data_IF_137339964063
#
_entry.id   IF_137339964063
#
_cell.length_a   1.000
_cell.length_b   1.000
_cell.length_c   1.000
_cell.angle_alpha   90.00
_cell.angle_beta   90.00
_cell.angle_gamma   90.00
#
_symmetry.space_group_name_H-M   'P 1'
#
loop_
_entity.id
_entity.type
_entity.pdbx_description
1 polymer ?
#
# COMPACT_ATOMS: atom_id res chain seq x y z
N UNK A 1 -15.96 5.04 -45.53
CA UNK A 1 -14.56 5.97 -45.52
C UNK A 1 -14.43 6.47 -43.57
N UNK A 2 -14.87 7.93 -43.59
CA UNK A 2 -15.31 8.75 -41.96
C UNK A 2 -15.82 7.59 -40.97
N UNK A 3 -17.04 6.99 -41.40
CA UNK A 3 -17.84 6.09 -40.17
C UNK A 3 -16.95 4.83 -40.60
N UNK A 4 -15.97 4.40 -41.03
CA UNK A 4 -15.11 3.05 -40.57
C UNK A 4 -13.88 3.47 -39.63
N UNK A 5 -13.57 4.58 -39.79
CA UNK A 5 -12.67 5.07 -39.15
C UNK A 5 -13.48 5.60 -37.60
N UNK A 6 -14.41 6.47 -37.29
CA UNK A 6 -15.34 6.23 -36.55
C UNK A 6 -15.13 4.84 -35.37
N UNK A 7 -16.10 3.97 -36.11
CA UNK A 7 -16.13 2.72 -35.95
C UNK A 7 -14.89 1.88 -35.53
N UNK A 8 -13.81 2.00 -36.52
CA UNK A 8 -12.52 1.42 -35.45
C UNK A 8 -11.70 2.12 -34.12
N UNK A 9 -12.08 3.45 -34.01
CA UNK A 9 -11.73 4.23 -33.00
C UNK A 9 -12.49 3.49 -31.84
N UNK A 10 -13.89 3.61 -31.95
CA UNK A 10 -15.01 3.20 -30.97
C UNK A 10 -14.73 1.85 -30.39
N UNK A 11 -14.37 0.77 -31.30
CA UNK A 11 -14.08 -0.84 -31.35
C UNK A 11 -12.63 -0.89 -30.02
N UNK A 12 -11.66 0.13 -30.13
CA UNK A 12 -10.25 0.21 -29.05
C UNK A 12 -10.42 1.39 -28.10
N UNK A 13 -11.03 2.22 -28.19
CA UNK A 13 -11.40 3.44 -27.13
C UNK A 13 -12.34 2.44 -25.94
N UNK A 14 -12.90 1.36 -26.01
CA UNK A 14 -14.17 0.41 -25.43
C UNK A 14 -13.09 -0.34 -24.37
N UNK A 15 -12.38 -1.25 -24.85
CA UNK A 15 -11.26 -1.71 -24.22
C UNK A 15 -10.38 -1.05 -23.34
N UNK A 16 -9.81 -0.48 -23.65
CA UNK A 16 -9.18 0.81 -23.46
C UNK A 16 -9.29 1.31 -22.06
N UNK A 17 -10.78 2.12 -22.43
CA UNK A 17 -11.44 2.70 -21.49
C UNK A 17 -11.69 1.23 -19.67
N UNK A 18 -12.16 0.37 -20.37
CA UNK A 18 -12.17 -0.54 -19.43
C UNK A 18 -10.98 -0.98 -18.91
N UNK A 19 -9.94 -1.25 -19.57
CA UNK A 19 -8.81 -1.90 -18.87
C UNK A 19 -7.97 -0.74 -17.91
N UNK A 20 -8.55 0.88 -18.21
CA UNK A 20 -7.72 1.63 -17.60
C UNK A 20 -8.86 2.09 -15.64
N UNK A 21 -9.84 1.61 -16.16
CA UNK A 21 -11.36 1.38 -14.88
C UNK A 21 -10.28 0.46 -14.11
N UNK A 22 -10.46 -1.01 -14.20
CA UNK A 22 -10.06 -2.22 -13.75
C UNK A 22 -8.51 -2.35 -12.99
N UNK A 23 -8.12 -1.10 -13.67
CA UNK A 23 -6.48 -1.18 -12.91
C UNK A 23 -6.29 0.00 -11.79
N UNK A 24 -7.51 1.25 -11.71
CA UNK A 24 -7.63 2.03 -11.40
C UNK A 24 -8.36 1.18 -10.05
N UNK A 25 -9.40 0.38 -10.47
CA UNK A 25 -9.89 -0.29 -8.94
C UNK A 25 -9.12 -1.38 -8.27
N UNK A 26 -8.16 -1.64 -8.98
CA UNK A 26 -7.17 -2.64 -8.45
C UNK A 26 -6.18 -2.04 -7.63
N UNK A 27 -5.44 -0.77 -8.18
CA UNK A 27 -5.06 0.42 -7.39
C UNK A 27 -5.57 0.63 -5.85
N UNK A 28 -6.86 1.29 -6.11
CA UNK A 28 -7.62 1.50 -5.12
C UNK A 28 -7.61 0.25 -3.69
N UNK A 29 -7.90 -0.92 -4.51
CA UNK A 29 -8.15 -1.83 -3.35
C UNK A 29 -6.61 -2.17 -2.67
N UNK A 30 -5.67 -2.42 -3.76
CA UNK A 30 -4.05 -2.04 -2.84
C UNK A 30 -4.26 -1.33 -1.69
N UNK A 31 -4.60 0.45 -1.85
CA UNK A 31 -4.13 1.38 -0.89
C UNK A 31 -4.86 1.03 -0.06
N UNK A 32 -6.38 0.50 -0.04
CA UNK A 32 -7.32 0.30 0.96
C UNK A 32 -6.56 -0.75 1.86
N UNK A 33 -5.97 -1.72 1.48
CA UNK A 33 -5.58 -2.79 2.19
C UNK A 33 -4.01 -2.19 3.01
N UNK A 34 -3.28 -1.21 2.60
CA UNK A 34 -2.37 -0.20 2.98
C UNK A 34 -2.76 0.62 4.74
N UNK A 35 -4.43 1.34 4.02
CA UNK A 35 -4.97 2.34 4.97
C UNK A 35 -5.17 0.98 6.42
N UNK A 36 -5.88 -0.03 6.09
CA UNK A 36 -6.49 -0.78 7.12
C UNK A 36 -5.17 -1.32 8.12
N UNK A 37 -3.97 -1.59 7.20
CA UNK A 37 -3.45 -2.09 8.22
C UNK A 37 -2.05 -0.76 8.97
N UNK A 38 -2.60 0.56 8.31
CA UNK A 38 -1.87 1.70 8.89
C UNK A 38 -2.85 2.02 10.13
N UNK A 39 -4.14 1.93 10.02
CA UNK A 39 -5.25 1.94 11.18
C UNK A 39 -4.90 0.73 12.03
N UNK A 40 -4.70 0.27 12.24
CA UNK A 40 -4.60 -1.36 13.11
C UNK A 40 -3.46 -0.93 14.10
N UNK A 41 -2.51 -0.48 13.01
CA UNK A 41 -1.14 -0.31 13.41
C UNK A 41 -1.31 1.08 14.42
N UNK A 42 -2.51 1.38 14.99
CA UNK A 42 -2.97 2.31 15.71
C UNK A 42 -3.17 1.51 17.43
N UNK A 43 -2.42 0.12 17.77
CA UNK A 43 -1.90 -0.95 18.67
C UNK A 43 -0.65 -0.23 19.25
N UNK A 44 0.22 0.38 18.44
CA UNK A 44 1.44 1.63 19.08
C UNK A 44 1.19 2.87 20.23
N UNK A 45 0.25 3.30 19.65
CA UNK A 45 -0.65 4.11 20.55
C UNK A 45 -1.28 3.65 22.08
N UNK A 46 -1.62 2.32 22.17
CA UNK A 46 -2.16 1.54 22.93
C UNK A 46 -0.74 0.80 24.44
N UNK A 47 0.04 0.59 23.34
CA UNK A 47 1.60 0.35 23.78
C UNK A 47 2.12 1.48 24.92
N UNK A 48 2.73 2.57 23.73
CA UNK A 48 2.62 4.02 24.21
C UNK A 48 2.16 4.46 26.14
N UNK A 49 1.17 3.83 25.92
CA UNK A 49 0.09 4.20 27.19
C UNK A 49 0.23 2.68 27.98
N UNK A 50 0.85 2.32 28.13
CA UNK A 50 1.30 1.45 29.28
C UNK A 50 0.79 -0.41 28.82
N UNK A 51 -0.06 -0.14 28.35
CA UNK A 51 -0.89 -1.64 28.00
C UNK A 51 -0.04 -2.74 27.27
N UNK A 52 0.05 -4.01 28.00
CA UNK A 52 0.47 -5.06 27.59
C UNK A 52 0.62 -5.70 26.40
N UNK A 53 1.65 -6.02 25.79
CA UNK A 53 1.94 -6.54 24.48
C UNK A 53 0.66 -7.68 24.04
N UNK A 54 -0.05 -7.77 23.04
CA UNK A 54 -1.14 -8.85 22.55
C UNK A 54 -0.62 -9.27 21.11
N UNK A 55 0.16 -10.47 21.28
CA UNK A 55 0.24 -11.23 20.37
C UNK A 55 -0.47 -11.68 19.10
N UNK A 56 -2.30 -11.71 19.32
CA UNK A 56 -3.03 -11.76 18.51
C UNK A 56 -3.05 -10.68 17.59
N UNK A 57 -2.93 -9.57 18.08
CA UNK A 57 -3.25 -8.31 17.39
C UNK A 57 -1.88 -8.30 16.60
N UNK A 58 -0.76 -8.22 17.06
CA UNK A 58 0.52 -8.44 15.98
C UNK A 58 0.63 -9.68 15.24
N UNK A 59 -0.01 -10.73 15.51
CA UNK A 59 -0.55 -11.91 14.16
C UNK A 59 -1.41 -10.81 13.26
N UNK A 60 -2.21 -10.44 14.00
CA UNK A 60 -3.04 -9.63 12.77
C UNK A 60 -2.48 -8.89 12.08
N UNK A 61 -2.10 -7.96 12.69
CA UNK A 61 -0.76 -6.85 11.58
C UNK A 61 0.05 -7.90 10.97
N UNK A 62 0.65 -8.37 11.39
CA UNK A 62 1.61 -9.27 10.12
C UNK A 62 0.95 -9.76 9.19
N UNK A 63 -0.47 -10.41 9.38
CA UNK A 63 -1.54 -11.00 8.06
C UNK A 63 -1.86 -9.94 7.52
N UNK A 64 -2.29 -8.39 7.83
CA UNK A 64 -2.37 -7.28 7.17
C UNK A 64 -1.64 -7.18 6.05
N UNK A 65 -0.22 -6.74 6.68
CA UNK A 65 1.05 -5.89 6.05
C UNK A 65 1.09 -7.15 4.61
N UNK A 66 0.98 -8.40 5.20
CA UNK A 66 1.51 -8.93 4.01
C UNK A 66 0.21 -9.47 3.09
N UNK A 67 -0.83 -9.07 2.94
CA UNK A 67 -2.20 -8.92 2.45
C UNK A 67 -1.70 -8.15 1.23
N UNK A 68 -1.18 -7.02 1.92
CA UNK A 68 -1.12 -5.38 1.29
C UNK A 68 -0.03 -5.55 0.10
N UNK A 69 1.06 -6.18 0.48
CA UNK A 69 2.06 -6.20 -0.25
C UNK A 69 1.80 -7.14 -1.34
N UNK A 70 1.20 -7.80 -1.70
CA UNK A 70 0.82 -8.81 -2.62
C UNK A 70 0.30 -8.10 -4.26
N UNK A 71 -0.98 -6.80 -3.92
CA UNK A 71 -1.16 -6.56 -4.41
C UNK A 71 -0.64 -5.32 -5.14
N UNK A 72 0.22 -4.42 -4.29
CA UNK A 72 0.80 -3.42 -4.48
C UNK A 72 2.09 -3.51 -5.13
N UNK A 73 2.71 -4.79 -5.58
CA UNK A 73 4.15 -5.19 -6.48
C UNK A 73 3.31 -4.75 -7.60
N UNK A 74 2.23 -4.44 -7.96
CA UNK A 74 1.77 -4.42 -9.20
C UNK A 74 2.04 -3.01 -9.80
N UNK A 75 2.20 -1.66 -8.61
CA UNK A 75 2.30 -0.59 -8.76
C UNK A 75 2.99 0.07 -8.06
N UNK A 76 3.56 -0.45 -7.20
CA UNK A 76 5.19 0.42 -6.35
C UNK A 76 5.48 -0.88 -5.58
N UNK A 77 6.80 -1.57 -6.24
CA UNK A 77 7.25 -2.55 -5.83
C UNK A 77 8.42 -2.18 -4.48
N UNK A 78 8.79 -0.72 -4.34
CA UNK A 78 9.81 -0.37 -3.12
C UNK A 78 8.37 -0.63 -2.32
N UNK A 79 6.86 0.24 -2.07
CA UNK A 79 6.14 0.51 -1.40
C UNK A 79 5.60 -1.18 -0.87
N UNK A 80 5.61 -2.20 -1.79
CA UNK A 80 5.46 -3.51 -1.74
C UNK A 80 6.37 -3.88 -0.88
N UNK A 81 7.61 -4.03 -0.65
CA UNK A 81 9.05 -4.46 0.03
C UNK A 81 8.57 -3.69 1.20
N UNK A 82 8.02 -2.82 1.43
CA UNK A 82 8.49 -2.19 2.63
C UNK A 82 7.18 -2.77 3.77
N UNK A 83 5.93 -3.05 2.47
CA UNK A 83 4.68 -3.57 3.45
C UNK A 83 4.97 -4.83 4.01
N UNK A 84 5.86 -6.07 3.02
CA UNK A 84 6.31 -7.16 3.23
C UNK A 84 7.26 -7.39 4.36
N UNK A 85 8.37 -6.16 4.82
CA UNK A 85 9.24 -5.87 5.63
C UNK A 85 8.21 -5.88 6.91
N UNK A 86 7.45 -4.98 6.43
CA UNK A 86 6.56 -4.52 8.01
C UNK A 86 5.54 -5.94 8.29
N UNK A 87 5.33 -6.59 7.75
CA UNK A 87 4.78 -7.83 7.59
C UNK A 87 5.42 -8.54 8.47
N UNK A 88 6.56 -8.91 8.32
CA UNK A 88 8.25 -9.44 9.14
C UNK A 88 8.58 -9.37 10.16
N UNK A 89 8.39 -8.05 10.70
CA UNK A 89 8.46 -7.32 11.40
C UNK A 89 7.77 -7.74 12.81
N UNK A 90 6.23 -7.25 12.30
CA UNK A 90 4.92 -7.89 13.45
C UNK A 90 4.84 -9.49 13.75
N UNK A 91 5.87 -10.35 12.98
CA UNK A 91 5.98 -11.79 13.40
C UNK A 91 6.94 -11.66 14.70
N UNK A 92 7.65 -10.97 14.79
CA UNK A 92 8.31 -10.83 15.72
C UNK A 92 9.22 -9.61 16.00
N UNK A 93 9.08 -8.53 16.71
CA UNK A 93 9.29 -7.06 16.68
C UNK A 93 10.50 -7.30 17.70
N UNK A 94 11.08 -7.60 18.47
CA UNK A 94 12.16 -8.30 19.61
C UNK A 94 13.28 -8.15 18.53
N UNK A 95 13.26 -8.51 17.21
CA UNK A 95 14.19 -8.73 16.74
C UNK A 95 15.03 -7.92 15.92
N UNK A 96 14.32 -6.75 15.92
CA UNK A 96 14.43 -5.80 15.08
C UNK A 96 15.15 -4.51 16.07
N UNK A 97 16.32 -3.57 15.94
CA UNK A 97 16.97 -2.44 16.41
C UNK A 97 16.72 -1.31 15.59
N UNK A 98 16.25 -0.39 16.35
CA UNK A 98 15.75 1.01 15.56
C UNK A 98 17.09 1.49 14.48
N UNK A 99 17.93 1.04 14.17
CA UNK A 99 18.20 1.28 12.93
C UNK A 99 18.02 0.26 11.54
N UNK A 100 17.64 -1.12 11.89
CA UNK A 100 17.01 -1.50 11.15
C UNK A 100 15.64 -0.94 10.82
N UNK A 101 14.71 -0.75 11.61
CA UNK A 101 13.64 -0.07 11.19
C UNK A 101 13.74 0.99 10.40
N UNK A 102 14.73 1.36 10.13
CA UNK A 102 14.81 3.00 9.68
C UNK A 102 15.41 2.37 8.13
N UNK A 103 16.45 1.04 8.57
CA UNK A 103 17.43 1.56 6.91
C UNK A 103 16.11 0.58 6.22
N UNK A 104 15.26 -0.68 6.41
CA UNK A 104 14.09 -0.35 6.00
C UNK A 104 12.74 0.06 5.52
N UNK A 105 12.82 1.15 6.17
CA UNK A 105 11.95 2.06 6.01
C UNK A 105 10.61 1.90 6.69
N UNK A 106 10.36 0.66 7.13
CA UNK A 106 9.36 0.46 7.80
C UNK A 106 8.99 1.15 9.21
N UNK A 107 9.17 2.25 9.39
CA UNK A 107 8.74 3.15 10.59
C UNK A 107 7.56 3.48 10.21
N UNK A 108 6.53 3.85 11.09
CA UNK A 108 5.14 4.11 11.03
C UNK A 108 4.83 4.87 10.27
N UNK A 109 5.99 6.27 9.99
CA UNK A 109 5.67 7.84 9.69
C UNK A 109 6.30 7.67 8.25
N UNK A 110 7.27 6.73 7.99
CA UNK A 110 7.88 6.51 6.46
C UNK A 110 6.73 5.60 5.77
N UNK A 111 5.88 4.71 6.11
CA UNK A 111 5.52 3.95 5.46
C UNK A 111 4.17 4.75 5.42
N UNK A 112 3.59 5.58 5.99
CA UNK A 112 2.31 6.51 5.63
C UNK A 112 2.67 7.48 4.98
N UNK A 113 4.44 8.30 4.30
CA UNK A 113 4.47 8.85 3.77
C UNK A 113 4.67 8.41 2.38
N UNK A 114 5.23 7.48 2.16
CA UNK A 114 4.88 6.41 1.29
C UNK A 114 3.51 6.48 0.56
N UNK A 115 2.51 5.55 1.39
CA UNK A 115 1.01 5.84 1.11
C UNK A 115 0.63 6.73 0.95
N UNK A 116 0.88 8.17 1.51
CA UNK A 116 0.31 9.06 1.10
C UNK A 116 1.07 9.71 -0.72
N UNK A 117 1.96 9.56 -0.95
CA UNK A 117 2.60 9.99 -2.15
C UNK A 117 1.69 9.41 -3.70
N UNK A 118 0.79 7.97 -2.91
CA UNK A 118 0.48 6.91 -3.80
C UNK A 118 -0.64 7.57 -3.63
N UNK A 119 -1.38 8.10 -3.06
CA UNK A 119 -2.68 8.26 -3.08
C UNK A 119 -2.99 9.94 -3.43
N UNK A 120 -1.74 10.68 -4.32
CA UNK A 120 -1.48 11.62 -5.15
C UNK A 120 -2.03 11.85 -6.57
N UNK A 121 -2.90 12.65 -7.13
CA UNK A 121 -3.32 12.76 -8.35
C UNK A 121 -1.61 12.86 -9.70
N UNK A 122 -1.63 11.88 -10.37
CA UNK A 122 -0.63 12.31 -11.12
C UNK A 122 -0.09 13.76 -11.90
N UNK A 123 -1.41 14.59 -11.72
CA UNK A 123 -1.49 15.99 -11.89
C UNK A 123 -0.57 17.06 -11.14
N UNK A 124 0.09 16.39 -9.85
CA UNK A 124 0.40 16.94 -8.56
C UNK A 124 1.62 16.93 -8.56
N UNK A 125 2.35 16.07 -8.50
CA UNK A 125 3.46 15.56 -8.38
C UNK A 125 4.50 16.65 -9.63
N UNK A 126 4.46 17.21 -10.10
CA UNK A 126 5.26 17.94 -11.35
C UNK A 126 5.58 19.62 -10.97
N UNK A 127 5.72 19.85 -9.27
CA UNK A 127 6.03 21.24 -9.16
C UNK A 127 7.23 21.01 -8.11
N UNK A 128 8.79 20.71 -8.08
CA UNK A 128 9.45 21.01 -8.28
C UNK A 128 10.79 21.10 -8.98
#
# INVERSE_FOLDING_TARGET
MIKEILDGLTKILGPIATLSKDRRELKDSALRAISNALDETLYYRDLDKGSPKNLEREALLAKYWSAAAIPMRHFDENLSNICDHTSEYWVNPDNYEQEDIKELGIGLNDVRQAYRKMLRPFSLSRKD
#
